data_IF_526510009043
#
_entry.id   IF_526510009043
#
_cell.length_a   1.000
_cell.length_b   1.000
_cell.length_c   1.000
_cell.angle_alpha   90.00
_cell.angle_beta   90.00
_cell.angle_gamma   90.00
#
_symmetry.space_group_name_H-M   'P 1'
#
loop_
_entity.id
_entity.type
_entity.pdbx_description
1 polymer ?
#
# COMPACT_ATOMS: atom_id res chain seq x y z
N UNK A 1 0.49 10.54 -45.56
CA UNK A 1 0.92 10.33 -44.65
C UNK A 1 -0.72 9.49 -43.79
N UNK A 2 -0.44 8.21 -43.76
CA UNK A 2 -1.52 8.00 -43.28
C UNK A 2 -1.58 7.89 -41.21
N UNK A 3 -2.43 9.23 -41.51
CA UNK A 3 -2.26 9.74 -40.10
C UNK A 3 -1.86 8.19 -38.80
N UNK A 4 -1.68 8.64 -38.00
CA UNK A 4 -0.82 7.33 -36.62
C UNK A 4 -2.18 7.22 -35.90
N UNK A 5 -3.05 8.50 -35.96
CA UNK A 5 -4.55 8.40 -35.55
C UNK A 5 -5.47 7.78 -36.30
N UNK A 6 -5.25 6.88 -37.17
CA UNK A 6 -5.96 6.16 -38.08
C UNK A 6 -5.89 5.07 -37.78
N UNK A 7 -4.36 4.32 -37.60
CA UNK A 7 -3.94 3.37 -36.30
C UNK A 7 -4.06 2.87 -35.39
N UNK A 8 -3.85 3.85 -34.41
CA UNK A 8 -4.67 3.72 -33.21
C UNK A 8 -6.05 3.63 -33.00
N UNK A 9 -7.23 4.24 -33.63
CA UNK A 9 -8.44 4.18 -33.93
C UNK A 9 -8.69 2.50 -34.18
N UNK A 10 -7.84 1.90 -34.86
CA UNK A 10 -7.68 0.33 -35.52
C UNK A 10 -7.85 -0.52 -34.33
N UNK A 11 -6.03 -0.17 -33.63
CA UNK A 11 -6.23 -1.01 -32.47
C UNK A 11 -6.78 -0.92 -31.56
N UNK A 12 -7.72 0.28 -31.23
CA UNK A 12 -8.18 0.62 -30.02
C UNK A 12 -9.79 -0.36 -30.66
N UNK A 13 -10.20 -0.45 -31.62
CA UNK A 13 -11.41 -1.42 -32.13
C UNK A 13 -11.38 -2.61 -32.01
N UNK A 14 -9.46 -3.35 -32.70
CA UNK A 14 -9.22 -4.52 -32.00
C UNK A 14 -8.87 -5.22 -30.87
N UNK A 15 -8.94 -4.14 -29.67
CA UNK A 15 -8.67 -4.16 -28.30
C UNK A 15 -10.12 -4.34 -28.03
N UNK A 16 -11.33 -4.03 -28.48
CA UNK A 16 -12.60 -4.37 -28.11
C UNK A 16 -12.77 -5.93 -27.98
N UNK A 17 -12.46 -6.80 -26.19
CA UNK A 17 -13.11 -7.74 -26.33
C UNK A 17 -13.95 -8.47 -27.12
N UNK A 18 -13.32 -9.21 -28.49
CA UNK A 18 -14.11 -9.65 -29.22
C UNK A 18 -14.80 -10.92 -28.62
N UNK A 19 -15.64 -10.95 -28.29
CA UNK A 19 -16.99 -12.15 -27.77
C UNK A 19 -16.66 -12.36 -26.23
N UNK A 20 -17.46 -12.20 -25.65
CA UNK A 20 -17.78 -12.65 -24.45
C UNK A 20 -17.85 -13.56 -24.46
N UNK A 21 -16.90 -14.43 -23.58
CA UNK A 21 -16.90 -16.35 -23.57
C UNK A 21 -17.56 -16.57 -22.19
N UNK A 22 -17.87 -17.69 -22.02
CA UNK A 22 -18.87 -18.60 -21.25
C UNK A 22 -17.60 -18.53 -20.21
N UNK A 23 -18.27 -18.52 -18.62
CA UNK A 23 -16.74 -18.98 -17.54
C UNK A 23 -17.21 -20.53 -17.21
N UNK A 24 -18.06 -21.00 -17.90
CA UNK A 24 -18.00 -22.37 -18.09
C UNK A 24 -17.38 -23.40 -19.14
N UNK A 25 -16.92 -22.52 -20.29
CA UNK A 25 -16.18 -23.23 -21.49
C UNK A 25 -14.74 -24.01 -20.93
N UNK A 26 -15.09 -25.03 -21.24
CA UNK A 26 -13.83 -26.03 -21.43
C UNK A 26 -12.78 -25.85 -21.81
N UNK A 27 -11.51 -25.96 -21.57
CA UNK A 27 -10.29 -25.18 -22.01
C UNK A 27 -9.76 -26.56 -22.00
N UNK A 28 -8.94 -26.89 -23.47
CA UNK A 28 -8.09 -27.91 -24.05
C UNK A 28 -9.28 -29.04 -24.35
N UNK A 29 -8.67 -30.35 -24.68
CA UNK A 29 -9.06 -31.95 -24.71
C UNK A 29 -9.36 -32.21 -23.28
N UNK A 30 -9.16 -31.73 -22.07
CA UNK A 30 -9.21 -32.98 -20.55
C UNK A 30 -10.73 -31.88 -20.24
N UNK A 31 -11.66 -32.52 -20.34
CA UNK A 31 -13.07 -32.67 -20.26
C UNK A 31 -13.35 -32.30 -18.46
N UNK A 32 -12.22 -31.83 -17.52
CA UNK A 32 -12.60 -31.61 -16.38
C UNK A 32 -12.22 -30.16 -16.33
N UNK A 33 -11.32 -29.51 -16.96
CA UNK A 33 -10.83 -28.44 -17.15
C UNK A 33 -11.47 -26.61 -17.15
N UNK A 34 -12.25 -26.32 -16.29
CA UNK A 34 -13.38 -25.55 -16.44
C UNK A 34 -12.77 -24.20 -16.67
N UNK A 35 -13.21 -22.85 -17.48
CA UNK A 35 -12.93 -21.49 -17.81
C UNK A 35 -12.42 -20.87 -16.30
N UNK A 36 -13.42 -21.51 -15.67
CA UNK A 36 -13.72 -20.32 -14.16
C UNK A 36 -12.73 -20.92 -13.31
N UNK A 37 -11.96 -22.05 -13.32
CA UNK A 37 -10.82 -22.09 -12.34
C UNK A 37 -9.54 -22.23 -12.86
N UNK A 38 -9.24 -21.12 -13.77
CA UNK A 38 -7.97 -20.80 -14.36
C UNK A 38 -7.98 -18.81 -13.86
N UNK A 39 -9.56 -18.36 -13.59
CA UNK A 39 -9.16 -16.72 -13.40
C UNK A 39 -8.96 -16.78 -12.38
N UNK A 40 -7.86 -16.62 -11.33
CA UNK A 40 -6.67 -15.79 -10.41
C UNK A 40 -8.07 -14.48 -9.98
N UNK A 41 -8.89 -14.42 -8.92
CA UNK A 41 -9.30 -13.24 -8.16
C UNK A 41 -8.09 -12.61 -7.68
N UNK A 42 -7.99 -11.11 -8.77
CA UNK A 42 -6.68 -9.90 -8.38
C UNK A 42 -7.05 -9.36 -6.80
N UNK A 43 -8.52 -9.82 -6.25
CA UNK A 43 -8.67 -8.98 -5.27
C UNK A 43 -8.08 -10.29 -3.98
N UNK A 44 -8.27 -10.88 -4.06
CA UNK A 44 -7.66 -11.55 -2.86
C UNK A 44 -6.27 -11.88 -3.00
N UNK A 45 -5.90 -10.87 -1.21
CA UNK A 45 -4.54 -11.20 -0.74
C UNK A 45 -3.52 -12.37 -0.76
N UNK A 46 -2.85 -12.13 -1.59
CA UNK A 46 -2.12 -13.78 -1.50
C UNK A 46 -1.69 -13.85 0.15
N UNK A 47 -1.79 -15.16 0.89
CA UNK A 47 -1.28 -15.49 1.99
C UNK A 47 -0.15 -14.96 2.62
N UNK A 48 0.94 -15.23 1.49
CA UNK A 48 1.85 -14.92 1.66
C UNK A 48 2.40 -13.09 2.23
N UNK A 49 1.62 -12.53 1.25
CA UNK A 49 1.79 -11.08 1.25
C UNK A 49 0.67 -10.50 2.57
N UNK A 50 -0.28 -11.48 3.14
CA UNK A 50 -0.59 -10.86 4.63
C UNK A 50 0.63 -11.38 5.59
N UNK A 51 0.76 -12.34 5.39
CA UNK A 51 1.90 -12.76 6.39
C UNK A 51 2.63 -11.74 6.57
N UNK A 52 3.16 -11.28 5.34
CA UNK A 52 4.44 -10.23 5.17
C UNK A 52 4.18 -9.00 5.71
N UNK A 53 2.92 -8.58 6.28
CA UNK A 53 2.32 -7.08 6.35
C UNK A 53 2.36 -7.58 8.14
N UNK A 54 1.69 -8.11 8.38
CA UNK A 54 1.75 -8.96 9.62
C UNK A 54 3.47 -8.88 10.14
N UNK A 55 4.35 -9.35 9.72
CA UNK A 55 5.75 -9.47 9.91
C UNK A 55 6.22 -7.75 10.28
N UNK A 56 5.90 -6.79 8.73
CA UNK A 56 6.21 -5.53 8.63
C UNK A 56 5.74 -4.67 9.89
N UNK A 57 4.75 -5.46 10.16
CA UNK A 57 3.77 -4.45 11.67
C UNK A 57 4.70 -4.62 12.96
N UNK A 58 4.62 -5.92 12.94
CA UNK A 58 5.49 -6.18 14.61
C UNK A 58 6.88 -5.63 14.46
N UNK A 59 7.86 -5.72 13.11
CA UNK A 59 9.15 -5.05 13.68
C UNK A 59 9.11 -3.80 13.72
N UNK A 60 8.20 -3.30 12.85
CA UNK A 60 7.48 -1.53 13.50
C UNK A 60 7.21 -1.15 14.45
N UNK A 61 6.24 -1.98 15.24
CA UNK A 61 6.11 -1.84 16.70
C UNK A 61 7.51 -2.29 17.69
N UNK A 62 8.54 -3.25 17.28
CA UNK A 62 9.42 -3.18 18.40
C UNK A 62 10.05 -1.92 17.91
N UNK A 63 11.02 -1.36 16.76
CA UNK A 63 11.43 -0.06 16.70
C UNK A 63 10.48 1.27 17.46
N UNK A 64 9.26 1.01 17.15
CA UNK A 64 8.32 2.36 17.91
C UNK A 64 8.71 2.34 19.53
N UNK A 65 9.00 0.78 19.83
CA UNK A 65 9.01 0.85 21.51
C UNK A 65 10.05 1.18 21.76
N UNK A 66 11.50 1.10 20.77
CA UNK A 66 12.81 1.61 21.95
C UNK A 66 12.44 3.29 21.90
N UNK A 67 11.83 4.15 21.00
CA UNK A 67 11.53 5.18 21.57
C UNK A 67 10.87 5.85 22.77
N UNK A 68 11.10 7.06 23.15
CA UNK A 68 10.06 7.24 24.28
C UNK A 68 8.73 7.64 23.82
N UNK A 69 7.89 7.24 24.96
CA UNK A 69 6.69 7.34 24.97
C UNK A 69 5.72 8.67 24.04
N UNK A 70 6.00 9.70 24.49
CA UNK A 70 6.21 11.16 23.72
C UNK A 70 6.78 11.03 21.46
N UNK A 71 7.35 10.46 21.86
CA UNK A 71 8.47 10.32 20.62
C UNK A 71 7.64 9.48 19.90
N UNK A 72 7.07 8.31 20.11
CA UNK A 72 6.38 7.61 19.50
C UNK A 72 5.20 7.76 19.06
N UNK A 73 4.24 8.74 20.23
CA UNK A 73 2.93 9.04 19.99
C UNK A 73 2.91 10.41 18.34
N UNK A 74 3.97 10.86 18.57
CA UNK A 74 4.12 11.65 17.48
C UNK A 74 4.78 11.20 16.17
N UNK A 75 5.33 10.10 16.24
CA UNK A 75 5.47 9.42 15.10
C UNK A 75 4.40 8.53 14.28
N UNK A 76 3.33 7.98 15.63
CA UNK A 76 2.63 7.26 15.28
C UNK A 76 1.55 8.37 14.81
N UNK A 77 1.49 9.26 15.16
CA UNK A 77 0.52 10.78 14.66
C UNK A 77 0.69 11.22 13.19
N UNK A 78 2.04 11.44 13.26
CA UNK A 78 2.30 11.65 11.84
C UNK A 78 2.33 10.55 10.65
N UNK A 79 2.39 9.26 10.72
CA UNK A 79 2.55 8.36 10.12
C UNK A 79 1.26 7.28 9.85
N UNK A 80 -0.21 7.99 10.85
CA UNK A 80 -1.32 7.18 10.69
C UNK A 80 -1.28 5.99 11.35
N UNK A 81 -0.23 5.58 12.48
CA UNK A 81 -0.09 4.51 13.25
C UNK A 81 -0.72 4.33 14.38
N UNK A 82 -1.55 5.83 14.77
CA UNK A 82 -2.08 5.67 15.90
C UNK A 82 -3.71 5.05 15.75
N UNK A 83 -4.41 5.11 16.71
CA UNK A 83 -5.55 4.45 16.93
C UNK A 83 -7.16 5.22 15.53
N UNK A 84 -6.33 5.74 15.36
CA UNK A 84 -7.84 6.81 14.54
C UNK A 84 -7.22 6.63 13.31
N UNK A 85 -6.20 6.06 12.52
CA UNK A 85 -5.53 5.34 11.28
C UNK A 85 -5.47 6.76 10.24
N UNK A 86 -5.80 7.65 10.97
CA UNK A 86 -5.20 9.15 9.70
C UNK A 86 -3.90 10.03 10.26
N UNK A 87 -3.38 10.26 8.65
CA UNK A 87 -1.64 11.28 9.19
C UNK A 87 -2.02 12.23 10.01
N UNK A 88 -1.58 12.86 10.39
CA UNK A 88 -1.84 14.22 11.31
C UNK A 88 -0.44 15.16 10.77
N UNK A 89 -1.22 16.54 10.27
CA UNK A 89 0.10 17.60 10.08
C UNK A 89 0.87 17.85 11.32
N UNK A 90 2.36 18.58 11.02
CA UNK A 90 2.57 18.84 12.06
C UNK A 90 2.18 20.29 13.01
N UNK A 91 1.10 20.89 12.38
CA UNK A 91 0.49 21.64 13.33
C UNK A 91 -0.60 21.33 14.05
N UNK A 92 -1.77 20.24 13.56
CA UNK A 92 -2.11 19.30 14.62
C UNK A 92 -1.62 18.68 15.51
N UNK A 93 -0.47 18.19 15.24
CA UNK A 93 0.42 17.13 16.59
C UNK A 93 0.73 18.26 17.18
N UNK A 94 1.45 19.49 16.60
CA UNK A 94 1.67 20.71 17.72
C UNK A 94 0.58 21.06 18.85
N UNK A 95 -0.66 21.36 18.19
CA UNK A 95 -1.32 21.58 18.91
C UNK A 95 -1.80 20.89 19.67
N UNK A 96 -2.06 19.35 19.50
CA UNK A 96 -2.02 18.75 20.42
C UNK A 96 -1.00 18.05 21.54
N UNK A 97 -0.14 18.52 21.16
CA UNK A 97 1.53 18.26 22.64
C UNK A 97 1.55 19.31 23.23
N UNK A 98 0.76 20.65 23.00
CA UNK A 98 1.02 22.00 23.32
C UNK A 98 2.48 22.14 23.09
N UNK A 99 3.14 22.14 22.13
CA UNK A 99 4.88 22.77 21.63
C UNK A 99 4.54 23.70 20.56
N UNK A 100 5.30 24.34 19.62
CA UNK A 100 5.74 24.75 18.42
C UNK A 100 5.80 23.84 17.58
N UNK A 101 5.24 24.35 16.08
CA UNK A 101 5.61 23.25 14.66
C UNK A 101 7.08 23.06 14.33
N UNK A 102 7.78 23.99 14.66
CA UNK A 102 9.52 23.81 14.57
C UNK A 102 9.93 22.99 15.89
N UNK A 103 9.56 23.13 16.78
CA UNK A 103 9.54 21.70 17.86
C UNK A 103 9.12 20.64 17.52
N UNK A 104 8.15 20.26 17.39
CA UNK A 104 7.66 19.45 16.75
C UNK A 104 9.07 18.30 15.30
N UNK A 105 9.11 19.28 14.21
CA UNK A 105 9.96 19.04 13.21
C UNK A 105 10.96 18.73 13.25
N UNK A 106 11.23 19.41 14.99
CA UNK A 106 13.21 18.71 14.71
C UNK A 106 12.93 17.17 16.23
N UNK A 107 11.99 16.83 16.87
CA UNK A 107 12.03 16.06 17.33
C UNK A 107 11.70 14.60 16.11
N UNK A 108 10.69 14.91 15.01
CA UNK A 108 10.66 13.95 14.11
C UNK A 108 12.00 13.85 13.41
N UNK A 109 12.68 15.00 12.97
CA UNK A 109 14.02 15.11 11.89
C UNK A 109 15.11 13.85 13.23
N UNK A 110 15.20 14.33 14.45
CA UNK A 110 16.09 13.75 15.58
C UNK A 110 15.52 11.98 15.90
N UNK A 111 14.53 11.35 15.72
CA UNK A 111 13.88 10.59 15.95
C UNK A 111 14.52 9.54 14.79
N UNK A 112 13.49 10.09 13.70
CA UNK A 112 13.96 9.16 12.16
C UNK A 112 15.60 9.44 11.89
N UNK A 113 16.10 10.36 12.36
CA UNK A 113 18.14 10.08 12.45
C UNK A 113 18.40 9.21 13.82
N UNK A 114 17.93 8.82 14.40
CA UNK A 114 18.28 7.47 15.24
C UNK A 114 17.84 6.33 15.00
N UNK A 115 16.27 6.05 14.20
CA UNK A 115 15.93 4.74 13.53
C UNK A 115 16.59 4.25 12.73
N UNK A 116 17.25 5.44 11.21
CA UNK A 116 18.13 5.20 10.58
C UNK A 116 19.45 4.51 10.46
N UNK A 117 19.61 5.03 11.64
CA UNK A 117 21.28 4.74 12.96
C UNK A 117 21.03 3.58 13.12
N UNK A 118 20.03 2.94 13.69
CA UNK A 118 20.25 1.52 14.49
C UNK A 118 19.90 0.62 13.39
N UNK A 119 19.35 1.05 12.21
CA UNK A 119 19.41 -0.33 11.04
C UNK A 119 20.94 -0.32 10.44
N UNK A 120 21.50 0.48 10.47
CA UNK A 120 23.49 0.27 10.14
C UNK A 120 24.09 -0.12 10.97
#
# INVERSE_FOLDING_TARGET
KITIDRAQRIRKFLENPSKIISLETLLGEDEDNISLEFIEDPKVALPVALAFENIFKEDLEKTLKSLTPREEKIIKMRFGLAEDGKEHTLQEIADEMGLSKTRIQQIVKRVLARLRKKES
#
